data_IF_781373866743
#
_entry.id   IF_781373866743
#
_cell.length_a   1.000
_cell.length_b   1.000
_cell.length_c   1.000
_cell.angle_alpha   90.00
_cell.angle_beta   90.00
_cell.angle_gamma   90.00
#
_symmetry.space_group_name_H-M   'P 1'
#
loop_
_entity.id
_entity.type
_entity.pdbx_description
1 polymer ?
#
# COMPACT_ATOMS: atom_id res chain seq x y z
N UNK A 1 47.55 1.33 5.86
CA UNK A 1 46.70 2.09 4.48
C UNK A 1 45.94 0.56 3.81
N UNK A 2 45.41 -0.29 5.38
CA UNK A 2 44.66 -1.17 4.78
C UNK A 2 43.35 -1.60 5.17
N UNK A 3 43.08 -0.10 6.58
CA UNK A 3 41.74 -0.33 7.43
C UNK A 3 40.66 0.27 6.31
N UNK A 4 41.25 1.07 5.29
CA UNK A 4 39.92 1.55 4.64
C UNK A 4 39.02 0.93 3.83
N UNK A 5 39.68 0.03 3.47
CA UNK A 5 39.22 -1.59 3.04
C UNK A 5 38.30 -2.76 3.46
N UNK A 6 38.92 -3.03 4.75
CA UNK A 6 38.21 -3.84 5.49
C UNK A 6 37.07 -2.86 6.21
N UNK A 7 37.00 -1.75 6.68
CA UNK A 7 36.30 -0.85 7.17
C UNK A 7 34.91 -0.53 6.67
N UNK A 8 34.99 -0.43 5.12
CA UNK A 8 34.16 -0.81 4.16
C UNK A 8 33.47 -1.97 3.82
N UNK A 9 34.20 -2.67 3.57
CA UNK A 9 33.83 -4.38 3.94
C UNK A 9 32.95 -4.77 4.84
N UNK A 10 33.28 -4.23 6.09
CA UNK A 10 32.13 -4.32 7.62
C UNK A 10 31.38 -3.79 7.53
N UNK A 11 31.40 -2.50 7.04
CA UNK A 11 30.28 -1.52 7.08
C UNK A 11 29.06 -2.06 5.92
N UNK A 12 29.42 -2.60 4.95
CA UNK A 12 28.86 -2.92 3.94
C UNK A 12 28.37 -4.34 4.37
N UNK A 13 28.75 -5.89 5.04
CA UNK A 13 28.09 -6.67 5.64
C UNK A 13 27.10 -6.23 6.37
N UNK A 14 27.27 -5.02 7.28
CA UNK A 14 26.30 -4.74 8.24
C UNK A 14 25.08 -4.31 7.65
N UNK A 15 25.07 -3.51 6.57
CA UNK A 15 23.84 -3.09 5.95
C UNK A 15 23.37 -4.39 5.27
N UNK A 16 23.73 -5.45 4.75
CA UNK A 16 23.22 -6.81 4.26
C UNK A 16 22.57 -7.41 5.46
N UNK A 17 23.34 -7.43 6.19
CA UNK A 17 22.68 -7.77 7.47
C UNK A 17 21.37 -7.05 8.45
N UNK A 18 21.84 -5.84 7.95
CA UNK A 18 20.04 -5.10 8.40
C UNK A 18 19.38 -5.25 7.46
N UNK A 19 19.08 -5.08 6.14
CA UNK A 19 18.58 -6.08 5.19
C UNK A 19 17.65 -6.91 5.23
N UNK A 20 18.65 -8.23 5.85
CA UNK A 20 17.90 -9.53 5.79
C UNK A 20 17.77 -9.75 7.02
N UNK A 21 17.70 -9.02 8.44
CA UNK A 21 16.78 -8.83 9.65
C UNK A 21 15.85 -8.20 9.52
N UNK A 22 15.39 -7.08 8.13
CA UNK A 22 14.32 -6.15 8.39
C UNK A 22 14.36 -5.05 9.20
N UNK A 23 15.83 -4.96 9.92
CA UNK A 23 16.05 -3.78 10.83
C UNK A 23 16.61 -2.76 9.82
N UNK A 24 16.80 -2.81 8.32
CA UNK A 24 17.45 -1.59 7.60
C UNK A 24 16.25 -1.46 6.49
N UNK A 25 15.10 -0.96 5.76
CA UNK A 25 14.80 -0.52 4.92
C UNK A 25 15.68 -0.40 3.54
N UNK A 26 15.33 -1.10 2.27
CA UNK A 26 16.10 -0.54 1.35
C UNK A 26 15.17 0.24 0.82
N UNK A 27 15.66 1.20 0.99
CA UNK A 27 14.75 2.39 -0.28
C UNK A 27 15.22 2.26 -1.44
N UNK A 28 14.79 1.72 -2.27
CA UNK A 28 14.95 1.97 -4.00
C UNK A 28 14.13 3.02 -4.37
N UNK A 29 14.63 3.61 -4.12
CA UNK A 29 14.57 5.00 -4.95
C UNK A 29 14.60 5.50 -6.78
N UNK A 30 14.34 4.11 -7.10
CA UNK A 30 13.96 4.25 -8.49
C UNK A 30 12.61 4.67 -9.07
N UNK A 31 11.65 5.36 -8.06
CA UNK A 31 10.94 5.65 -8.61
C UNK A 31 9.48 4.82 -8.73
N UNK A 32 9.56 3.92 -8.93
CA UNK A 32 8.57 2.70 -9.17
C UNK A 32 8.81 2.01 -7.37
N UNK A 33 7.26 2.15 -6.89
CA UNK A 33 7.26 2.16 -5.75
C UNK A 33 5.86 1.04 -5.62
N UNK A 34 6.28 -0.07 -6.19
CA UNK A 34 5.81 -1.78 -5.93
C UNK A 34 4.87 -1.60 -4.49
N UNK A 35 3.73 -1.30 -4.81
CA UNK A 35 2.80 -1.33 -4.00
C UNK A 35 2.54 -2.73 -3.15
N UNK A 36 2.39 -3.34 -4.09
CA UNK A 36 2.66 -4.74 -3.40
C UNK A 36 3.83 -5.55 -2.78
N UNK A 37 4.40 -4.72 -2.78
CA UNK A 37 5.81 -5.46 -1.73
C UNK A 37 5.36 -5.44 -0.80
N UNK A 38 5.74 -7.08 0.10
CA UNK A 38 5.60 -7.22 1.35
C UNK A 38 6.71 -6.28 2.32
N UNK A 39 7.21 -5.16 1.80
CA UNK A 39 8.25 -4.30 2.57
C UNK A 39 7.76 -2.66 1.99
N UNK A 40 6.47 -2.91 1.57
CA UNK A 40 6.21 -1.58 1.11
C UNK A 40 5.64 -0.78 2.41
N UNK A 41 6.33 0.40 2.74
CA UNK A 41 5.51 1.09 3.51
C UNK A 41 4.19 1.31 3.32
N UNK A 42 3.47 1.50 2.08
CA UNK A 42 2.17 1.88 1.65
C UNK A 42 1.44 0.61 1.85
N UNK A 43 2.20 -0.77 1.98
CA UNK A 43 1.18 -1.89 1.41
C UNK A 43 -0.12 -1.70 2.95
N UNK A 44 0.10 -0.86 3.88
CA UNK A 44 -1.23 -0.90 4.86
C UNK A 44 -2.28 0.22 4.11
N UNK A 45 -1.47 1.45 3.48
CA UNK A 45 -2.55 2.87 2.74
C UNK A 45 -2.82 2.18 1.49
N UNK A 46 -2.65 0.98 1.02
CA UNK A 46 -3.10 0.47 -0.11
C UNK A 46 -4.53 -0.71 -0.12
N UNK A 47 -4.06 -0.83 1.40
CA UNK A 47 -5.78 -1.63 1.62
C UNK A 47 -6.94 -1.33 1.29
N UNK A 48 -7.08 -0.27 1.58
CA UNK A 48 -8.33 0.86 1.43
C UNK A 48 -8.44 1.01 0.18
N UNK A 49 -7.61 1.44 -0.85
CA UNK A 49 -7.72 1.24 -2.26
C UNK A 49 -7.78 0.04 -3.32
N UNK A 50 -7.38 -0.99 -2.36
CA UNK A 50 -7.60 -2.47 -3.09
C UNK A 50 -9.07 -2.29 -2.65
N UNK A 51 -9.81 -2.67 -1.69
CA UNK A 51 -10.72 -3.18 -0.95
C UNK A 51 -11.93 -2.06 -2.10
N UNK A 52 -11.68 -0.92 -2.14
CA UNK A 52 -12.30 0.12 -3.31
C UNK A 52 -12.43 -0.45 -4.20
N UNK A 53 -11.27 -0.83 -5.08
CA UNK A 53 -11.25 -1.29 -6.83
C UNK A 53 -12.04 -2.50 -6.64
N UNK A 54 -11.83 -3.83 -5.28
CA UNK A 54 -13.01 -4.92 -5.50
C UNK A 54 -14.35 -4.80 -4.99
N UNK A 55 -14.53 -3.73 -4.51
CA UNK A 55 -16.27 -3.23 -4.65
C UNK A 55 -16.46 -2.36 -6.21
N UNK A 56 -15.56 -1.77 -6.86
CA UNK A 56 -15.97 -1.05 -7.85
C UNK A 56 -16.43 -2.28 -8.61
N UNK A 57 -15.15 -3.70 -8.71
CA UNK A 57 -16.00 -4.67 -9.71
C UNK A 57 -16.81 -4.90 -9.24
N UNK A 58 -17.03 -5.50 -8.59
CA UNK A 58 -17.95 -5.82 -7.80
C UNK A 58 -19.63 -5.54 -8.22
N UNK A 59 -19.41 -4.06 -7.94
CA UNK A 59 -20.91 -3.33 -8.01
C UNK A 59 -20.82 -3.18 -9.46
N UNK A 60 -20.18 -3.14 -11.02
CA UNK A 60 -20.10 -3.37 -11.74
C UNK A 60 -20.48 -4.60 -12.52
N UNK A 61 -20.46 -5.64 -11.70
CA UNK A 61 -21.03 -6.78 -12.81
C UNK A 61 -22.72 -6.57 -11.79
N UNK A 62 -22.86 -6.00 -10.79
CA UNK A 62 -24.52 -6.61 -10.05
C UNK A 62 -25.22 -5.88 -11.41
N UNK A 63 -26.58 -6.25 -11.25
CA UNK A 63 -27.58 -5.57 -11.96
C UNK A 63 -28.41 -4.00 -11.37
N UNK A 64 -28.86 -3.23 -12.13
CA UNK A 64 -29.25 -2.20 -11.65
C UNK A 64 -30.24 -1.96 -10.67
N UNK A 65 -31.15 -2.55 -10.36
CA UNK A 65 -32.20 -3.06 -9.38
C UNK A 65 -31.20 -3.52 -8.02
N UNK A 66 -30.29 -4.23 -7.89
CA UNK A 66 -29.37 -4.88 -7.32
C UNK A 66 -28.90 -3.59 -6.18
N UNK A 67 -28.10 -2.78 -7.38
CA UNK A 67 -27.59 -1.21 -7.02
C UNK A 67 -27.99 -0.74 -6.25
N UNK A 68 -29.38 0.43 -6.82
CA UNK A 68 -30.72 0.49 -6.09
C UNK A 68 -30.75 -0.06 -4.49
N UNK A 69 -30.88 -1.47 -4.47
CA UNK A 69 -31.17 -1.87 -3.06
C UNK A 69 -30.13 -1.52 -2.41
N UNK A 70 -29.03 -1.43 -2.96
CA UNK A 70 -27.87 -1.42 -2.05
C UNK A 70 -27.60 0.06 -1.46
N UNK A 71 -27.87 0.99 -2.32
CA UNK A 71 -28.02 2.04 -2.33
C UNK A 71 -28.80 2.66 -0.89
N UNK A 72 -30.29 2.01 -0.69
CA UNK A 72 -31.20 2.44 0.32
C UNK A 72 -30.79 1.70 1.61
N UNK A 73 -29.36 0.93 1.47
CA UNK A 73 -29.08 0.74 2.44
C UNK A 73 -27.89 1.69 3.63
N UNK A 74 -27.60 2.64 2.71
CA UNK A 74 -26.77 3.76 3.08
C UNK A 74 -27.37 4.86 3.66
N UNK A 75 -27.55 5.48 4.92
CA UNK A 75 -28.11 6.29 5.70
C UNK A 75 -27.76 7.48 4.60
N UNK A 76 -29.00 8.49 4.66
CA UNK A 76 -28.61 9.77 4.05
C UNK A 76 -27.68 10.47 4.68
N UNK A 77 -27.04 10.66 5.58
CA UNK A 77 -26.26 11.38 5.96
C UNK A 77 -24.83 10.79 6.06
N UNK A 78 -24.61 9.58 5.69
CA UNK A 78 -23.67 8.83 5.00
C UNK A 78 -23.50 9.10 3.46
N UNK A 79 -24.23 9.22 3.04
CA UNK A 79 -23.87 9.82 1.23
C UNK A 79 -23.83 11.11 1.03
N UNK A 80 -24.26 12.20 2.38
CA UNK A 80 -24.57 13.31 1.63
C UNK A 80 -23.16 13.25 2.24
N UNK A 81 -22.24 13.25 3.63
CA UNK A 81 -20.82 13.17 3.85
C UNK A 81 -20.00 13.25 2.56
N UNK A 82 -20.36 11.71 2.06
CA UNK A 82 -19.24 11.17 1.41
C UNK A 82 -19.18 12.18 -0.12
N UNK A 83 -20.26 12.93 -0.60
CA UNK A 83 -20.85 13.58 -1.44
C UNK A 83 -19.65 15.12 -1.28
N UNK A 84 -19.52 15.81 -0.26
CA UNK A 84 -19.22 16.73 0.54
C UNK A 84 -17.70 16.52 0.19
N UNK A 85 -17.22 15.60 0.28
CA UNK A 85 -15.68 14.75 0.54
C UNK A 85 -15.07 14.37 -1.01
N UNK A 86 -15.79 14.17 -1.99
CA UNK A 86 -15.64 13.87 -3.28
C UNK A 86 -15.67 15.55 -3.91
#
# INVERSE_FOLDING_TARGET
MMSDASDMLAAALEQMDGIIAGSKALEYSNGIFDCQSPTSPFMGSLRALHLVEDLRGLLEMMETDEKEGLRCQIPDSTAETLVEWL
#
